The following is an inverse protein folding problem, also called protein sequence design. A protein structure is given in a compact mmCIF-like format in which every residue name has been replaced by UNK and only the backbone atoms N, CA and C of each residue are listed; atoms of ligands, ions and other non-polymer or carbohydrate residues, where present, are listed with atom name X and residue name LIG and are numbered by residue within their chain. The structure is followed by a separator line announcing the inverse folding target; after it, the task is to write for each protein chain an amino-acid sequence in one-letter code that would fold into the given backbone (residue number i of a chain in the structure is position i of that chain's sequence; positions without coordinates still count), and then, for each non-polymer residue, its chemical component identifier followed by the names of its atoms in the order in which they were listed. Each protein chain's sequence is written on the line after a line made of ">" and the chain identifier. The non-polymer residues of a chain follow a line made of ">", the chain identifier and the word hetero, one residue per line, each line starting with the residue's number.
data_IF_330279428617
#
_entry.id   IF_330279428617
#
_cell.length_a   1.000
_cell.length_b   1.000
_cell.length_c   1.000
_cell.angle_alpha   90.00
_cell.angle_beta   90.00
_cell.angle_gamma   90.00
#
_symmetry.space_group_name_H-M   'P 1'
#
loop_
_entity.id
_entity.type
_entity.pdbx_description
1 polymer ?
#
# COMPACT_ATOMS: atom_id res chain seq x y z
N UNK A 1 -10.75 2.49 -21.19
CA UNK A 1 -12.07 2.87 -21.12
C UNK A 1 -12.91 3.81 -21.93
N UNK A 2 -14.24 3.10 -22.18
CA UNK A 2 -14.84 3.91 -23.70
C UNK A 2 -15.59 5.28 -23.29
N UNK A 3 -15.68 6.22 -24.42
CA UNK A 3 -16.09 7.30 -23.50
C UNK A 3 -17.58 7.34 -23.19
N UNK A 4 -18.40 6.41 -24.10
CA UNK A 4 -19.27 5.66 -23.66
C UNK A 4 -19.71 5.36 -21.62
N UNK A 5 -18.91 4.80 -21.27
CA UNK A 5 -18.34 4.02 -19.69
C UNK A 5 -18.58 5.65 -18.98
N UNK A 6 -17.92 6.55 -19.05
CA UNK A 6 -17.12 7.73 -18.58
C UNK A 6 -18.39 8.39 -18.32
N UNK A 7 -19.34 8.82 -19.31
CA UNK A 7 -20.63 9.29 -19.60
C UNK A 7 -21.25 9.01 -18.83
N UNK A 8 -21.89 7.44 -18.98
CA UNK A 8 -22.40 6.88 -18.02
C UNK A 8 -22.50 7.18 -16.22
N UNK A 9 -21.05 6.92 -15.79
CA UNK A 9 -20.81 7.33 -14.68
C UNK A 9 -21.14 8.73 -14.17
N UNK A 10 -20.51 9.79 -15.00
CA UNK A 10 -20.70 10.99 -15.03
C UNK A 10 -22.29 11.54 -14.94
N UNK A 11 -23.32 10.90 -15.34
CA UNK A 11 -24.71 10.99 -15.16
C UNK A 11 -25.68 10.21 -14.11
N UNK A 12 -24.51 9.53 -13.44
CA UNK A 12 -25.04 8.48 -12.43
C UNK A 12 -24.44 9.50 -10.99
N UNK A 13 -23.21 9.96 -11.51
CA UNK A 13 -22.63 11.32 -10.19
C UNK A 13 -23.79 12.16 -10.36
N UNK A 14 -24.02 12.72 -11.75
CA UNK A 14 -24.95 14.18 -11.44
C UNK A 14 -26.30 13.66 -10.79
N UNK A 15 -27.05 12.47 -11.48
CA UNK A 15 -28.00 12.49 -10.53
C UNK A 15 -28.23 11.71 -9.17
N UNK A 16 -27.40 11.58 -8.16
CA UNK A 16 -26.77 11.45 -7.28
C UNK A 16 -26.30 12.93 -6.24
N UNK A 17 -26.20 13.89 -7.05
CA UNK A 17 -26.26 14.84 -6.03
C UNK A 17 -27.15 16.36 -6.81
N UNK A 18 -28.23 15.57 -7.41
CA UNK A 18 -29.72 16.31 -7.86
C UNK A 18 -28.91 17.49 -8.74
N UNK A 19 -28.05 17.37 -10.01
CA UNK A 19 -27.67 17.57 -11.13
C UNK A 19 -28.52 17.01 -12.51
N UNK A 20 -28.54 17.94 -13.12
CA UNK A 20 -28.78 17.21 -14.30
C UNK A 20 -27.94 17.48 -15.76
N UNK A 21 -27.92 16.97 -17.08
CA UNK A 21 -27.06 17.51 -17.79
C UNK A 21 -27.62 18.51 -18.69
N UNK A 22 -28.64 19.31 -18.31
CA UNK A 22 -28.86 20.40 -18.98
C UNK A 22 -28.80 21.49 -18.22
N UNK A 23 -28.86 21.58 -16.98
CA UNK A 23 -28.82 22.11 -15.70
C UNK A 23 -26.59 22.64 -15.64
N UNK A 24 -26.53 21.59 -15.35
CA UNK A 24 -24.62 21.57 -15.39
C UNK A 24 -24.34 22.47 -13.62
N UNK A 25 -25.38 22.82 -12.42
CA UNK A 25 -24.96 23.58 -11.60
C UNK A 25 -23.70 23.00 -11.08
N UNK A 26 -23.25 21.80 -10.60
CA UNK A 26 -22.44 21.39 -10.17
C UNK A 26 -21.68 20.74 -10.52
N UNK A 27 -21.82 19.61 -11.78
CA UNK A 27 -20.96 19.50 -13.04
C UNK A 27 -21.00 19.94 -14.20
N UNK A 28 -20.17 20.78 -14.37
CA UNK A 28 -20.24 21.28 -15.82
C UNK A 28 -19.16 20.57 -16.64
N UNK A 29 -19.23 20.08 -17.86
CA UNK A 29 -19.22 20.20 -18.88
C UNK A 29 -18.24 20.88 -19.42
N UNK A 30 -16.24 20.60 -19.43
CA UNK A 30 -15.70 21.33 -20.49
C UNK A 30 -14.95 20.98 -21.49
N UNK A 31 -15.64 21.39 -22.85
CA UNK A 31 -15.27 20.29 -24.31
C UNK A 31 -13.52 20.46 -24.04
N UNK A 32 -13.05 19.12 -24.37
CA UNK A 32 -11.98 18.88 -25.28
C UNK A 32 -11.00 18.68 -23.77
N UNK A 33 -11.44 18.89 -22.25
CA UNK A 33 -10.93 18.77 -21.04
C UNK A 33 -11.54 18.38 -20.11
N UNK A 34 -12.80 17.81 -20.04
CA UNK A 34 -13.58 16.73 -19.39
C UNK A 34 -14.58 17.38 -18.78
N UNK A 35 -14.79 17.16 -17.09
CA UNK A 35 -15.88 17.36 -16.32
C UNK A 35 -15.30 18.60 -14.92
N UNK A 36 -15.38 19.48 -14.46
CA UNK A 36 -15.00 20.01 -13.46
C UNK A 36 -16.76 20.26 -12.28
N UNK A 37 -16.38 20.51 -11.42
CA UNK A 37 -17.15 20.85 -10.27
C UNK A 37 -17.14 21.98 -9.75
N UNK A 38 -18.38 22.85 -9.80
CA UNK A 38 -18.84 24.12 -9.58
C UNK A 38 -19.32 24.82 -8.88
N UNK A 39 -20.02 23.42 -8.36
CA UNK A 39 -20.88 24.11 -6.60
C UNK A 39 -19.93 24.63 -5.57
N UNK A 40 -20.78 25.18 -5.12
CA UNK A 40 -19.91 26.06 -2.96
C UNK A 40 -20.05 24.81 -2.61
N UNK A 41 -18.71 23.98 -1.84
CA UNK A 41 -18.47 23.38 -1.06
C UNK A 41 -18.79 24.25 0.15
N UNK A 42 -20.16 23.78 1.23
CA UNK A 42 -19.97 24.20 2.35
C UNK A 42 -19.23 23.08 3.13
N UNK A 43 -18.16 23.25 3.61
CA UNK A 43 -17.73 22.89 4.38
C UNK A 43 -18.78 22.86 5.85
N UNK A 44 -19.50 21.46 6.68
CA UNK A 44 -20.04 21.74 7.35
C UNK A 44 -19.51 22.13 8.99
N UNK A 45 -20.25 23.31 9.40
CA UNK A 45 -19.90 23.92 10.92
C UNK A 45 -19.49 23.25 11.82
N UNK A 46 -18.13 22.33 12.07
CA UNK A 46 -17.39 21.70 12.76
C UNK A 46 -16.32 22.95 13.11
N UNK A 47 -16.72 23.77 14.07
CA UNK A 47 -15.75 24.40 14.93
C UNK A 47 -14.63 24.87 14.07
N UNK A 48 -14.80 25.86 13.45
CA UNK A 48 -13.58 27.18 12.88
C UNK A 48 -12.63 27.55 14.23
N UNK A 49 -11.64 27.02 14.09
CA UNK A 49 -10.53 27.84 14.83
C UNK A 49 -9.75 28.08 13.76
N UNK A 50 -9.58 29.41 13.69
CA UNK A 50 -8.29 29.58 13.36
C UNK A 50 -7.34 29.36 13.07
N UNK A 51 -6.30 29.07 12.07
CA UNK A 51 -5.04 28.15 12.16
C UNK A 51 -3.78 28.79 12.63
N UNK A 52 -3.58 28.77 13.64
CA UNK A 52 -2.52 28.73 14.53
C UNK A 52 -2.19 27.35 14.19
N UNK A 53 -0.44 27.83 13.54
CA UNK A 53 1.03 27.15 13.40
C UNK A 53 0.92 26.36 14.11
N UNK A 54 0.61 25.55 14.35
CA UNK A 54 0.86 25.08 15.56
C UNK A 54 1.62 23.43 14.34
N UNK A 55 3.38 23.09 14.99
CA UNK A 55 3.52 21.72 14.01
C UNK A 55 2.87 20.59 15.04
N UNK A 56 2.06 20.02 14.60
CA UNK A 56 1.21 19.15 14.99
C UNK A 56 2.29 18.01 14.41
N UNK A 57 2.55 16.86 14.89
CA UNK A 57 3.07 15.65 14.17
C UNK A 57 1.63 15.33 12.74
N UNK A 58 2.73 14.65 11.61
CA UNK A 58 1.57 14.19 10.61
C UNK A 58 0.51 13.45 11.20
N UNK A 59 -0.76 14.02 11.38
CA UNK A 59 -2.04 13.13 11.37
C UNK A 59 -1.97 11.94 10.99
N UNK A 60 -1.94 11.32 12.08
CA UNK A 60 -1.60 9.68 12.44
C UNK A 60 -2.37 9.05 10.83
N UNK A 61 -2.39 8.73 10.35
CA UNK A 61 -3.42 7.96 9.22
C UNK A 61 -4.26 7.22 10.45
N UNK A 62 -5.90 6.89 10.11
CA UNK A 62 -6.39 6.09 11.08
C UNK A 62 -6.11 4.72 10.37
N UNK A 63 -6.00 3.70 11.27
CA UNK A 63 -5.50 2.51 10.69
C UNK A 63 -6.72 1.73 10.16
N UNK A 64 -6.55 0.99 9.31
CA UNK A 64 -7.81 0.33 8.50
C UNK A 64 -8.85 -0.95 9.83
N UNK A 65 -10.08 -0.58 9.60
CA UNK A 65 -10.76 -1.74 10.20
C UNK A 65 -10.38 -3.18 9.99
N UNK A 66 -9.91 -3.26 8.60
CA UNK A 66 -9.81 -4.92 8.04
C UNK A 66 -8.01 -4.78 8.92
N UNK A 67 -7.32 -5.46 8.94
CA UNK A 67 -6.08 -5.99 9.34
C UNK A 67 -4.82 -5.83 7.88
N UNK A 68 -4.37 -4.78 7.92
CA UNK A 68 -3.67 -4.03 7.16
C UNK A 68 -1.98 -4.15 7.19
N UNK A 69 -1.10 -4.83 5.80
CA UNK A 69 0.38 -4.98 5.74
C UNK A 69 0.61 -4.37 4.64
N UNK A 70 2.36 -3.65 5.11
CA UNK A 70 2.96 -3.67 4.26
C UNK A 70 4.19 -4.48 4.39
N UNK A 71 4.65 -4.88 3.39
CA UNK A 71 6.26 -5.77 2.92
C UNK A 71 6.95 -4.97 2.48
N UNK A 72 7.91 -4.53 3.06
CA UNK A 72 9.27 -3.75 3.33
C UNK A 72 10.40 -4.53 1.72
N UNK A 73 11.03 -3.85 1.29
CA UNK A 73 12.25 -4.40 0.59
C UNK A 73 13.02 -5.53 1.52
N UNK A 74 13.34 -6.56 1.20
CA UNK A 74 14.20 -7.58 1.55
C UNK A 74 15.18 -6.92 1.46
N UNK A 75 16.75 -7.77 2.87
CA UNK A 75 17.82 -7.21 2.85
C UNK A 75 18.52 -8.51 2.04
N UNK A 76 18.95 -7.77 1.02
CA UNK A 76 19.93 -8.66 -0.10
C UNK A 76 21.91 -9.20 1.11
N UNK A 77 21.15 -10.47 1.31
CA UNK A 77 22.52 -11.21 2.55
C UNK A 77 23.57 -11.86 1.89
N UNK A 78 23.71 -11.75 0.17
CA UNK A 78 23.98 -12.63 -0.65
C UNK A 78 25.61 -12.12 -0.77
N UNK A 79 25.85 -10.62 -0.76
CA UNK A 79 27.21 -10.16 -0.97
C UNK A 79 27.15 -9.73 -2.54
N UNK A 80 26.54 -9.95 -3.08
CA UNK A 80 26.42 -9.87 -4.52
C UNK A 80 25.00 -8.82 -5.06
N UNK A 81 25.61 -7.59 -5.75
CA UNK A 81 24.45 -6.56 -6.15
C UNK A 81 23.59 -7.14 -6.90
N UNK A 82 24.61 -8.04 -7.77
CA UNK A 82 22.80 -8.33 -9.02
C UNK A 82 21.91 -9.51 -8.39
N UNK A 83 22.47 -9.73 -7.01
CA UNK A 83 20.60 -10.42 -6.54
C UNK A 83 19.83 -9.84 -5.90
N UNK A 84 19.85 -8.11 -6.15
CA UNK A 84 19.33 -6.99 -5.31
C UNK A 84 17.68 -7.44 -6.19
N UNK A 85 17.87 -7.33 -7.27
CA UNK A 85 16.70 -7.55 -8.73
C UNK A 85 15.81 -8.48 -7.72
N UNK A 86 16.86 -9.53 -7.53
CA UNK A 86 16.42 -10.85 -7.38
C UNK A 86 15.37 -11.01 -6.14
N UNK A 87 16.03 -10.33 -5.02
CA UNK A 87 15.15 -9.99 -3.75
C UNK A 87 14.02 -8.92 -3.58
N UNK A 88 14.04 -8.24 -5.04
CA UNK A 88 12.99 -7.52 -4.95
C UNK A 88 11.65 -8.17 -5.67
N UNK A 89 11.69 -9.31 -6.29
CA UNK A 89 11.26 -10.08 -6.93
C UNK A 89 10.07 -11.00 -6.27
N UNK A 90 11.37 -11.49 -5.16
CA UNK A 90 10.92 -12.17 -3.92
C UNK A 90 9.09 -11.39 -3.44
N UNK A 91 9.69 -10.18 -2.72
CA UNK A 91 8.84 -9.08 -2.59
C UNK A 91 7.51 -8.98 -3.56
N UNK A 92 7.50 -9.02 -4.63
CA UNK A 92 6.92 -8.75 -5.64
C UNK A 92 5.76 -9.67 -5.06
N UNK A 93 6.69 -10.53 -5.40
CA UNK A 93 5.79 -12.16 -6.08
C UNK A 93 4.56 -12.47 -4.46
N UNK A 94 5.49 -12.23 -3.24
CA UNK A 94 4.60 -12.15 -1.52
C UNK A 94 3.68 -11.26 -1.59
N UNK A 95 3.75 -9.63 -1.90
CA UNK A 95 2.27 -8.74 -2.40
C UNK A 95 1.74 -9.37 -3.29
N UNK A 96 1.91 -9.70 -4.06
CA UNK A 96 0.86 -10.61 -5.20
C UNK A 96 0.27 -11.29 -4.24
N UNK A 97 0.73 -12.78 -3.80
CA UNK A 97 0.40 -13.51 -2.69
C UNK A 97 -0.59 -13.03 -1.74
N UNK A 98 -0.45 -12.18 -1.03
CA UNK A 98 -0.79 -11.60 -0.19
C UNK A 98 -2.52 -10.72 -0.18
N UNK A 99 -2.14 -10.24 -2.16
CA UNK A 99 -3.18 -9.11 -2.41
C UNK A 99 -4.42 -10.15 -2.77
N UNK A 100 -4.39 -11.56 -3.30
CA UNK A 100 -5.11 -12.46 -3.27
C UNK A 100 -6.48 -12.65 -2.40
N UNK A 101 -5.69 -12.25 -0.89
CA UNK A 101 -6.55 -12.40 0.52
C UNK A 101 -7.50 -11.35 0.81
N UNK A 102 -8.60 -11.33 0.25
CA UNK A 102 -9.72 -10.44 0.22
C UNK A 102 -10.41 -9.49 1.50
N UNK A 103 -9.28 -10.25 2.63
CA UNK A 103 -9.90 -9.52 3.83
C UNK A 103 -8.58 -9.03 4.59
N UNK A 104 -7.62 -8.92 3.62
CA UNK A 104 -6.20 -8.09 4.25
C UNK A 104 -5.99 -6.95 3.07
N UNK A 105 -5.85 -5.89 3.88
CA UNK A 105 -5.20 -4.55 3.01
C UNK A 105 -3.54 -4.21 2.90
N UNK A 106 -3.38 -4.88 1.76
CA UNK A 106 -2.14 -5.13 1.35
C UNK A 106 -1.38 -2.92 0.68
N UNK A 107 -0.43 -3.08 1.27
CA UNK A 107 0.09 -1.75 0.41
C UNK A 107 0.71 -2.19 -0.82
N UNK A 108 0.51 -1.19 -1.51
CA UNK A 108 1.31 -1.10 -2.97
C UNK A 108 2.74 -1.28 -2.81
N UNK A 109 3.10 -2.14 -3.55
CA UNK A 109 4.31 -2.30 -3.82
C UNK A 109 5.63 -0.71 -3.85
N UNK A 110 5.26 0.10 -4.72
CA UNK A 110 5.91 1.07 -4.76
C UNK A 110 5.77 2.03 -3.20
N UNK A 111 5.04 1.92 -2.80
CA UNK A 111 4.97 3.30 -1.36
C UNK A 111 6.01 2.47 -0.47
N UNK A 112 5.58 0.76 -0.31
CA UNK A 112 7.03 0.13 0.56
C UNK A 112 8.31 0.38 -0.09
N UNK A 113 8.20 -0.02 -1.31
CA UNK A 113 9.95 0.34 -1.88
C UNK A 113 10.42 1.87 -1.39
N UNK A 114 9.51 2.83 -1.30
CA UNK A 114 10.85 3.92 -0.45
C UNK A 114 11.59 3.89 0.64
N UNK A 115 11.08 2.67 1.25
CA UNK A 115 11.90 2.51 2.29
C UNK A 115 13.38 1.07 1.94
N UNK A 116 13.01 1.52 1.10
CA UNK A 116 14.59 0.12 0.43
C UNK A 116 16.11 1.04 0.56
N UNK A 117 16.79 0.26 1.50
CA UNK A 117 17.72 0.66 1.55
C UNK A 117 18.13 1.49 3.09
N UNK A 118 16.83 1.92 3.59
CA UNK A 118 16.82 2.59 4.45
C UNK A 118 17.15 1.93 6.02
N UNK A 119 17.52 2.46 7.18
CA UNK A 119 17.15 1.67 8.54
C UNK A 119 15.85 2.74 9.12
N UNK A 120 15.00 1.95 9.00
CA UNK A 120 13.69 2.65 9.57
C UNK A 120 12.99 2.16 11.12
N UNK A 121 12.37 2.65 11.41
CA UNK A 121 11.60 2.25 13.07
C UNK A 121 10.07 1.91 12.33
N UNK A 122 10.37 0.46 12.53
CA UNK A 122 8.22 -0.56 11.93
C UNK A 122 7.40 0.36 12.17
N UNK A 123 6.74 1.01 13.39
CA UNK A 123 6.21 2.12 14.06
C UNK A 123 6.05 3.34 13.34
N UNK A 124 7.00 3.61 12.99
CA UNK A 124 7.06 5.07 12.16
C UNK A 124 6.32 4.42 10.56
N UNK A 125 6.96 3.37 9.85
CA UNK A 125 6.65 2.81 9.08
C UNK A 125 4.88 2.57 8.86
N UNK A 126 4.73 2.21 9.88
CA UNK A 126 3.14 1.84 10.25
C UNK A 126 2.26 2.85 10.08
N UNK A 127 2.64 4.09 10.90
CA UNK A 127 2.24 5.28 10.60
C UNK A 127 2.30 6.19 9.39
N UNK A 128 3.25 6.12 9.11
CA UNK A 128 3.47 6.76 7.86
C UNK A 128 2.62 5.86 6.42
N UNK A 129 2.35 4.73 6.39
CA UNK A 129 1.87 3.59 5.76
C UNK A 129 0.57 3.52 5.82
N UNK A 130 -0.18 4.10 7.24
CA UNK A 130 -1.28 3.26 7.64
C UNK A 130 -1.73 1.78 7.87
N UNK A 131 -0.90 1.09 8.24
CA UNK A 131 -1.07 -0.58 8.33
C UNK A 131 -0.30 -0.50 9.63
N UNK A 132 -1.42 -1.95 10.14
CA UNK A 132 -1.42 -2.52 11.22
C UNK A 132 0.17 -3.47 11.48
N UNK A 133 0.50 -4.26 10.36
CA UNK A 133 1.42 -5.04 10.38
C UNK A 133 2.17 -4.77 9.16
N UNK A 134 3.75 -5.36 9.37
CA UNK A 134 4.97 -4.84 8.73
C UNK A 134 5.63 -6.48 8.38
N UNK A 135 5.60 -7.13 7.27
CA UNK A 135 6.56 -7.64 6.97
C UNK A 135 8.27 -7.21 6.57
N UNK A 136 9.03 -7.65 7.06
CA UNK A 136 10.42 -7.44 6.75
C UNK A 136 10.89 -9.06 6.84
N UNK A 137 11.80 -8.78 6.12
CA UNK A 137 13.24 -9.86 5.89
C UNK A 137 14.45 -9.72 5.10
N UNK A 138 14.89 -10.65 4.61
CA UNK A 138 15.86 -11.08 4.02
C UNK A 138 16.30 -12.23 3.28
N UNK A 139 17.14 -12.02 2.15
CA UNK A 139 17.42 -13.04 1.60
C UNK A 139 18.66 -13.01 0.84
N UNK A 140 19.41 -14.52 1.47
CA UNK A 140 20.82 -15.07 0.85
C UNK A 140 20.37 -16.34 -0.43
N UNK A 141 21.72 -16.03 -1.31
CA UNK A 141 21.73 -16.78 -2.47
C UNK A 141 22.90 -17.03 -2.10
N UNK A 142 23.63 -18.75 -2.50
CA UNK A 142 24.80 -18.91 -2.63
C UNK A 142 24.58 -20.07 -3.52
N UNK A 143 25.08 -19.93 -4.43
CA UNK A 143 24.75 -20.85 -5.64
C UNK A 143 23.52 -21.21 -6.10
N UNK A 144 23.06 -22.64 -5.94
CA UNK A 144 21.42 -22.49 -6.03
C UNK A 144 20.97 -23.30 -4.99
N UNK A 145 21.08 -22.74 -3.52
CA UNK A 145 20.64 -22.44 -2.49
C UNK A 145 19.86 -20.99 -2.15
N UNK A 146 18.83 -20.97 -1.77
CA UNK A 146 18.38 -20.01 -1.46
C UNK A 146 17.63 -19.97 -0.18
N UNK A 147 17.92 -18.76 1.06
CA UNK A 147 17.46 -18.62 2.26
C UNK A 147 16.68 -17.47 2.15
N UNK A 148 15.49 -17.64 2.76
CA UNK A 148 14.38 -16.22 3.16
C UNK A 148 14.05 -16.49 4.18
N UNK A 149 14.24 -15.41 5.06
CA UNK A 149 13.96 -15.36 6.27
C UNK A 149 13.14 -14.01 6.65
N UNK A 150 11.83 -14.76 6.71
CA UNK A 150 10.74 -13.37 7.31
C UNK A 150 10.35 -13.33 8.77
N UNK A 151 9.89 -11.65 9.11
CA UNK A 151 9.46 -11.56 10.45
C UNK A 151 7.95 -10.79 9.70
N UNK A 152 7.15 -11.06 11.10
CA UNK A 152 5.67 -10.15 11.08
C UNK A 152 5.73 -9.19 12.82
N UNK A 153 5.82 -8.02 12.17
CA UNK A 153 6.06 -7.23 13.48
C UNK A 153 4.41 -6.68 13.60
N UNK A 154 3.69 -6.32 14.72
CA UNK A 154 2.73 -5.25 15.14
C UNK A 154 3.58 -4.22 14.91
N UNK A 155 3.35 -3.38 14.17
CA UNK A 155 3.45 -1.23 14.46
C UNK A 155 3.58 -0.76 15.39
N UNK A 156 2.06 -1.04 16.13
CA UNK A 156 1.75 -0.26 17.24
C UNK A 156 2.31 -0.51 18.30
N UNK A 157 3.41 -1.75 18.96
CA UNK A 157 4.20 -2.25 19.76
C UNK A 157 5.95 -2.32 19.14
N UNK A 158 5.82 -2.65 17.89
CA UNK A 158 6.69 -3.27 17.53
C UNK A 158 7.07 -4.85 17.98
N UNK A 159 5.90 -5.55 18.13
CA UNK A 159 6.33 -6.99 19.02
C UNK A 159 6.74 -7.93 17.76
N UNK A 160 7.19 -8.94 17.77
CA UNK A 160 7.40 -10.03 16.34
C UNK A 160 6.36 -10.71 16.65
N UNK A 161 5.43 -11.03 15.98
CA UNK A 161 3.92 -11.61 16.16
C UNK A 161 4.40 -13.09 15.00
N UNK A 162 5.44 -13.15 14.46
CA UNK A 162 5.89 -14.51 13.92
C UNK A 162 7.43 -14.33 13.34
N UNK A 163 8.27 -15.16 13.29
CA UNK A 163 9.52 -15.00 12.91
C UNK A 163 9.78 -16.65 11.90
N UNK A 164 10.35 -16.73 10.64
CA UNK A 164 10.37 -17.96 10.10
C UNK A 164 11.43 -17.77 9.31
N UNK A 165 12.53 -19.27 8.78
CA UNK A 165 13.23 -19.17 7.83
C UNK A 165 12.94 -20.38 7.10
N UNK A 166 13.22 -19.96 5.37
CA UNK A 166 12.89 -21.10 4.35
C UNK A 166 14.00 -21.05 4.01
N UNK A 167 14.36 -22.43 3.38
CA UNK A 167 15.84 -22.81 2.64
C UNK A 167 15.38 -24.26 1.35
N UNK A 168 16.04 -23.68 0.51
CA UNK A 168 15.63 -24.27 -0.85
C UNK A 168 15.97 -24.24 -1.86
N UNK A 169 16.13 -24.39 -3.02
CA UNK A 169 16.84 -24.45 -4.12
C UNK A 169 16.08 -23.28 -4.79
N UNK A 170 16.77 -22.50 -6.03
CA UNK A 170 16.02 -21.39 -6.80
C UNK A 170 15.01 -22.50 -7.59
N UNK A 171 15.13 -23.48 -7.90
CA UNK A 171 13.76 -24.29 -8.61
C UNK A 171 12.36 -24.64 -8.29
N UNK A 172 12.93 -24.26 -6.46
CA UNK A 172 11.52 -23.97 -5.00
C UNK A 172 11.04 -22.88 -4.90
N UNK A 173 12.14 -21.82 -5.45
CA UNK A 173 11.30 -20.39 -5.31
C UNK A 173 9.94 -20.69 -4.84
N UNK A 174 9.28 -20.05 -5.47
CA UNK A 174 7.92 -19.62 -6.12
C UNK A 174 7.30 -21.02 -4.89
N UNK A 175 7.32 -21.80 -4.49
CA UNK A 175 6.96 -23.00 -3.13
C UNK A 175 7.15 -22.76 -1.72
N UNK A 176 8.45 -21.46 -1.75
CA UNK A 176 8.94 -20.82 -0.80
C UNK A 176 7.86 -19.52 -0.58
N UNK A 177 7.88 -18.84 -1.33
CA UNK A 177 6.92 -17.48 -1.28
C UNK A 177 5.76 -18.06 -0.86
N UNK A 178 4.98 -19.27 -1.79
CA UNK A 178 3.86 -19.33 -1.37
C UNK A 178 3.71 -19.69 -0.10
N UNK A 179 4.35 -20.28 0.63
CA UNK A 179 4.72 -20.93 2.29
C UNK A 179 4.60 -19.61 3.33
N UNK A 180 5.29 -18.55 2.65
CA UNK A 180 5.75 -17.45 3.46
C UNK A 180 4.32 -16.37 3.40
N UNK A 181 3.66 -16.53 2.45
CA UNK A 181 2.28 -16.16 2.14
C UNK A 181 1.11 -16.91 3.36
N UNK A 182 1.18 -18.01 3.44
CA UNK A 182 0.65 -18.46 4.03
C UNK A 182 0.33 -19.07 5.37
N UNK A 183 1.87 -18.55 6.33
CA UNK A 183 2.43 -18.59 7.49
C UNK A 183 1.80 -17.59 8.43
#
# INVERSE_FOLDING_TARGET
>A
VSESTISSHINAARKAIGDSGDDQHLLRTVARKGFRFVGEVKAGEHGASEPKETKDPPSALVLPTRPSIAVLPFHNLSGDPEQEYFADGVVEDIIAALSRMRWLFVIARNSSFTYKGRAVDVKDVGRALGVRYVLEGSLRKTGNKVRITGQLIDTTNGMHLWAERFEGTLADIFELQDQMAES
#
